data_IF_420887669187
#
_entry.id   IF_420887669187
#
_cell.length_a   1.000
_cell.length_b   1.000
_cell.length_c   1.000
_cell.angle_alpha   90.00
_cell.angle_beta   90.00
_cell.angle_gamma   90.00
#
_symmetry.space_group_name_H-M   'P 1'
#
loop_
_entity.id
_entity.type
_entity.pdbx_description
1 polymer ?
#
# COMPACT_ATOMS: atom_id res chain seq x y z
N UNK A 1 -23.68 -24.91 8.02
CA UNK A 1 -23.36 -24.07 8.61
C UNK A 1 -22.29 -23.85 9.55
N UNK A 2 -21.93 -24.75 10.13
CA UNK A 2 -20.52 -24.97 11.01
C UNK A 2 -19.33 -24.84 9.53
N UNK A 3 -19.68 -25.43 8.77
CA UNK A 3 -18.85 -25.29 7.70
C UNK A 3 -18.62 -24.33 7.14
N UNK A 4 -18.94 -23.21 7.36
CA UNK A 4 -19.04 -21.69 6.45
C UNK A 4 -18.33 -21.04 7.65
N UNK A 5 -18.96 -21.17 8.59
CA UNK A 5 -17.79 -20.38 9.79
C UNK A 5 -16.70 -20.72 9.94
N UNK A 6 -16.53 -21.69 10.17
CA UNK A 6 -15.15 -22.56 9.83
C UNK A 6 -14.03 -21.79 8.50
N UNK A 7 -14.46 -21.93 7.64
CA UNK A 7 -13.95 -21.81 6.68
C UNK A 7 -13.63 -20.05 6.30
N UNK A 8 -14.65 -19.21 6.86
CA UNK A 8 -14.14 -17.64 7.16
C UNK A 8 -13.06 -17.53 8.27
N UNK A 9 -13.27 -17.98 9.12
CA UNK A 9 -12.25 -18.31 10.12
C UNK A 9 -10.88 -18.69 9.46
N UNK A 10 -10.67 -19.76 8.82
CA UNK A 10 -9.41 -20.07 8.12
C UNK A 10 -9.07 -19.07 7.33
N UNK A 11 -9.90 -18.25 6.51
CA UNK A 11 -10.05 -16.75 5.60
C UNK A 11 -9.03 -16.01 6.43
N UNK A 12 -9.91 -15.57 7.62
CA UNK A 12 -9.24 -14.56 8.41
C UNK A 12 -7.67 -14.97 8.93
N UNK A 13 -7.72 -16.18 9.33
CA UNK A 13 -6.04 -16.42 9.98
C UNK A 13 -4.82 -16.45 9.15
N UNK A 14 -5.72 -17.12 7.78
CA UNK A 14 -4.43 -16.73 6.91
C UNK A 14 -4.43 -15.35 6.31
N UNK A 15 -5.11 -14.34 6.38
CA UNK A 15 -4.89 -12.32 6.10
C UNK A 15 -4.35 -12.21 7.59
N UNK A 16 -4.80 -13.19 8.13
CA UNK A 16 -4.04 -11.96 9.65
C UNK A 16 -2.16 -13.07 9.40
N UNK A 17 -2.12 -13.84 9.29
CA UNK A 17 -0.75 -14.66 8.94
C UNK A 17 0.39 -14.67 7.74
N UNK A 18 -0.33 -13.84 6.59
CA UNK A 18 0.02 -12.90 5.43
C UNK A 18 0.60 -11.63 5.95
N UNK A 19 -0.55 -10.97 6.91
CA UNK A 19 -0.61 -9.74 6.97
C UNK A 19 0.81 -8.41 6.73
N UNK A 20 1.94 -9.50 7.08
CA UNK A 20 3.06 -8.68 7.23
C UNK A 20 3.15 -8.59 5.66
N UNK A 21 2.65 -9.20 4.42
CA UNK A 21 2.66 -9.40 3.13
C UNK A 21 1.79 -8.39 1.95
N UNK A 22 0.59 -7.78 3.07
CA UNK A 22 -0.37 -6.79 2.72
C UNK A 22 0.40 -5.14 2.16
N UNK A 23 1.24 -5.15 2.63
CA UNK A 23 2.15 -4.03 2.02
C UNK A 23 3.00 -4.93 0.69
N UNK A 24 2.54 -5.45 -0.04
CA UNK A 24 3.29 -6.10 -1.30
C UNK A 24 2.15 -6.68 -2.25
N UNK A 25 2.16 -6.31 -3.30
CA UNK A 25 0.97 -6.40 -4.54
C UNK A 25 1.82 -5.91 -6.01
N UNK A 26 1.42 -7.18 -6.97
CA UNK A 26 1.53 -6.57 -8.15
C UNK A 26 0.55 -6.07 -9.07
N UNK A 27 0.74 -5.05 -9.80
CA UNK A 27 -0.41 -4.88 -11.20
C UNK A 27 0.76 -4.32 -12.31
N UNK A 28 -0.15 -5.33 -13.19
CA UNK A 28 0.44 -4.65 -14.60
C UNK A 28 2.04 -5.12 -14.89
N UNK A 29 2.56 -5.97 -13.87
CA UNK A 29 3.63 -6.23 -14.14
C UNK A 29 4.63 -5.77 -13.26
N UNK A 30 4.49 -4.72 -12.95
CA UNK A 30 4.76 -4.09 -11.75
C UNK A 30 4.59 -4.76 -10.19
N UNK A 31 5.82 -4.79 -9.13
CA UNK A 31 5.29 -5.05 -8.37
C UNK A 31 5.26 -3.74 -6.93
N UNK A 32 4.53 -3.53 -5.99
CA UNK A 32 4.17 -2.50 -5.78
C UNK A 32 4.35 -2.56 -4.02
N UNK A 33 5.61 -2.03 -3.14
CA UNK A 33 5.53 -2.07 -1.67
C UNK A 33 5.77 -0.80 -0.82
N UNK A 34 4.47 -1.16 -0.09
CA UNK A 34 4.49 -0.07 0.50
C UNK A 34 4.89 0.09 1.85
N UNK A 35 5.29 0.70 2.36
CA UNK A 35 6.08 1.21 3.41
C UNK A 35 5.77 2.45 4.23
N UNK A 36 5.68 2.25 5.40
CA UNK A 36 5.74 4.04 6.71
C UNK A 36 6.44 3.69 7.68
N UNK A 37 6.74 4.62 8.22
CA UNK A 37 7.33 4.63 9.57
C UNK A 37 7.02 6.31 9.91
N UNK A 38 7.10 6.75 11.40
CA UNK A 38 6.85 7.70 12.38
C UNK A 38 8.30 8.42 12.92
N UNK A 39 9.02 9.72 12.89
CA UNK A 39 10.09 9.82 12.58
C UNK A 39 9.55 11.43 13.25
N UNK A 40 10.08 12.02 14.23
CA UNK A 40 9.41 12.76 15.55
C UNK A 40 7.43 12.72 15.06
N UNK A 41 7.36 14.39 14.73
CA UNK A 41 5.75 14.38 14.40
C UNK A 41 5.37 14.36 13.24
N UNK A 42 5.93 12.90 12.41
CA UNK A 42 5.31 13.22 11.03
C UNK A 42 5.72 11.47 10.47
N UNK A 43 4.63 11.15 9.42
CA UNK A 43 4.49 9.63 9.17
C UNK A 43 5.46 9.95 7.75
N UNK A 44 6.55 9.17 7.74
CA UNK A 44 6.87 8.48 6.06
C UNK A 44 6.28 7.81 5.20
N UNK A 45 5.76 7.50 4.11
CA UNK A 45 5.26 6.84 3.45
C UNK A 45 5.40 6.73 2.04
N UNK A 46 6.31 5.96 1.69
CA UNK A 46 6.45 5.53 0.32
C UNK A 46 6.25 4.21 -0.22
N UNK A 47 6.21 4.43 -1.56
CA UNK A 47 5.96 3.11 -2.42
C UNK A 47 6.96 3.10 -3.66
N UNK A 48 7.47 1.82 -3.30
CA UNK A 48 8.47 1.20 -4.29
C UNK A 48 7.65 0.62 -5.43
N UNK A 49 8.39 1.19 -6.24
CA UNK A 49 7.56 0.29 -7.91
C UNK A 49 8.96 -0.46 -8.35
N UNK A 50 9.09 -1.82 -8.86
CA UNK A 50 10.05 -2.19 -9.85
C UNK A 50 9.55 -3.53 -10.58
N UNK A 51 10.29 -3.59 -11.36
CA UNK A 51 9.45 -4.84 -12.34
C UNK A 51 9.60 -6.11 -11.79
N UNK A 52 8.23 -6.93 -12.06
CA UNK A 52 8.22 -8.00 -11.40
C UNK A 52 8.54 -9.23 -12.69
N UNK A 53 7.84 -8.74 -13.65
CA UNK A 53 7.16 -9.92 -14.69
C UNK A 53 7.62 -9.49 -15.95
N UNK A 54 8.48 -8.05 -15.78
CA UNK A 54 8.25 -7.54 -17.56
C UNK A 54 7.23 -7.10 -17.58
N UNK A 55 7.43 -5.39 -17.70
CA UNK A 55 6.13 -5.12 -17.82
C UNK A 55 5.50 -4.13 -19.31
N UNK A 56 5.05 -4.78 -19.92
CA UNK A 56 4.71 -3.98 -21.22
C UNK A 56 4.07 -2.78 -21.36
N UNK A 57 4.33 -2.14 -22.74
CA UNK A 57 4.08 -0.94 -22.69
C UNK A 57 4.61 0.47 -22.00
N UNK A 58 5.61 0.29 -21.68
CA UNK A 58 5.87 1.38 -20.89
C UNK A 58 6.93 2.56 -21.59
N UNK A 59 6.51 3.85 -20.81
CA UNK A 59 5.99 3.95 -19.42
C UNK A 59 4.93 3.59 -18.75
N UNK A 60 4.56 3.62 -17.77
CA UNK A 60 3.16 3.56 -17.09
C UNK A 60 2.83 4.22 -16.09
N UNK A 61 1.32 5.06 -16.08
CA UNK A 61 1.28 5.83 -15.21
C UNK A 61 0.67 5.01 -14.20
N UNK A 62 0.68 5.03 -12.91
CA UNK A 62 0.32 4.68 -11.51
C UNK A 62 -0.45 5.88 -11.02
N UNK A 63 -1.96 6.04 -10.71
CA UNK A 63 -2.46 6.74 -9.87
C UNK A 63 -2.49 6.30 -8.27
N UNK A 64 -1.70 7.08 -7.58
CA UNK A 64 -1.92 5.97 -5.67
C UNK A 64 -2.61 7.33 -4.80
N UNK A 65 -3.56 6.62 -4.54
CA UNK A 65 -4.11 7.25 -2.92
C UNK A 65 -3.91 7.07 -1.85
N UNK A 66 -2.96 7.59 -1.01
CA UNK A 66 -2.22 7.20 0.34
C UNK A 66 -3.64 7.92 1.34
N UNK A 67 -3.87 6.92 2.03
CA UNK A 67 -4.95 6.90 2.91
C UNK A 67 -4.35 6.61 4.14
N UNK A 68 -3.88 7.55 5.40
CA UNK A 68 -3.74 7.04 6.99
C UNK A 68 -4.84 7.20 7.54
N UNK A 69 -4.74 6.43 8.47
CA UNK A 69 -6.25 6.30 9.91
C UNK A 69 -5.60 6.30 10.96
N UNK A 70 -6.26 7.75 11.52
CA UNK A 70 -5.69 7.78 12.60
C UNK A 70 -7.01 7.88 14.01
N UNK A 71 -6.53 7.55 14.81
CA UNK A 71 -7.93 7.67 16.34
C UNK A 71 -8.65 8.85 15.93
N UNK A 72 -8.14 9.69 16.17
CA UNK A 72 -8.56 10.82 16.71
C UNK A 72 -9.25 11.95 15.35
N UNK A 73 -8.50 12.06 13.82
CA UNK A 73 -8.51 12.87 13.09
C UNK A 73 -9.37 12.01 11.87
N UNK A 74 -9.63 10.62 11.95
CA UNK A 74 -10.29 9.97 11.19
C UNK A 74 -9.44 9.54 10.21
N UNK A 75 -9.35 9.51 8.61
CA UNK A 75 -8.66 9.55 7.06
C UNK A 75 -8.48 10.54 6.63
N UNK A 76 -7.16 11.03 6.56
CA UNK A 76 -6.45 11.89 5.77
C UNK A 76 -6.03 11.10 4.05
N UNK A 77 -6.45 11.86 3.24
CA UNK A 77 -5.91 11.10 2.08
C UNK A 77 -4.90 12.21 1.02
N UNK A 78 -4.34 11.58 0.39
CA UNK A 78 -3.27 12.24 -0.85
C UNK A 78 -3.27 11.53 -1.92
N UNK A 79 -3.50 11.94 -2.64
CA UNK A 79 -3.43 11.64 -4.51
C UNK A 79 -1.67 12.15 -5.29
N UNK A 80 -1.30 11.35 -5.67
CA UNK A 80 0.17 11.21 -5.96
C UNK A 80 0.14 10.38 -7.29
N UNK A 81 0.72 10.75 -8.58
CA UNK A 81 1.20 9.71 -9.73
C UNK A 81 2.65 9.57 -9.51
N UNK A 82 2.89 8.28 -10.14
CA UNK A 82 4.06 7.59 -10.36
C UNK A 82 4.09 7.46 -11.92
N UNK A 83 5.07 7.57 -12.78
CA UNK A 83 5.35 7.36 -14.13
C UNK A 83 6.34 5.96 -13.73
N UNK A 84 6.13 4.77 -13.96
CA UNK A 84 7.13 3.47 -14.10
C UNK A 84 7.47 3.26 -15.33
N UNK A 85 8.96 3.68 -15.91
CA UNK A 85 9.54 3.75 -17.30
C UNK A 85 10.39 2.24 -17.08
N UNK A 86 10.69 1.27 -16.48
CA UNK A 86 11.47 0.20 -16.25
C UNK A 86 12.22 0.23 -15.09
N UNK A 87 12.45 1.17 -14.87
CA UNK A 87 13.59 1.27 -13.88
C UNK A 87 12.90 1.31 -12.23
N UNK A 88 13.60 1.54 -11.04
CA UNK A 88 12.94 1.04 -9.92
C UNK A 88 12.71 2.98 -9.52
N UNK A 89 11.50 2.89 -8.89
CA UNK A 89 10.51 4.42 -8.91
C UNK A 89 10.59 4.23 -7.34
N UNK A 90 10.33 5.27 -7.02
CA UNK A 90 9.52 5.92 -5.69
C UNK A 90 8.44 7.15 -5.27
N UNK A 91 7.38 6.75 -4.79
CA UNK A 91 6.69 7.64 -4.81
C UNK A 91 6.12 7.73 -2.99
N UNK A 92 6.70 9.13 -2.75
CA UNK A 92 6.95 9.46 -1.11
C UNK A 92 5.86 10.48 -0.61
N UNK A 93 5.03 9.88 0.27
CA UNK A 93 4.11 11.31 0.89
C UNK A 93 4.56 11.47 2.69
N UNK A 94 4.37 12.65 2.90
CA UNK A 94 4.43 12.68 4.48
C UNK A 94 2.89 13.49 4.84
N UNK A 95 2.76 12.31 5.88
CA UNK A 95 1.02 13.07 7.05
C UNK A 95 2.22 13.59 8.26
N UNK A 96 1.22 14.90 8.68
CA UNK A 96 2.03 15.28 9.79
C UNK A 96 1.00 14.82 11.14
N UNK A 97 0.51 13.76 11.12
CA UNK A 97 -0.43 13.48 12.35
C UNK A 97 0.19 12.14 12.97
N UNK A 98 0.89 13.06 14.08
CA UNK A 98 1.53 11.68 14.67
C UNK A 98 0.67 10.16 15.92
N UNK A 99 -0.67 10.36 15.56
CA UNK A 99 -1.19 9.51 16.00
C UNK A 99 -2.40 8.71 15.23
N UNK A 100 -1.37 8.51 13.82
CA UNK A 100 -1.92 7.23 12.86
C UNK A 100 -1.23 6.14 13.12
N UNK A 101 -1.64 5.08 12.87
CA UNK A 101 -1.53 3.85 13.18
C UNK A 101 -1.37 3.29 12.02
N UNK A 102 -2.13 3.42 10.60
CA UNK A 102 -2.26 2.32 9.84
C UNK A 102 -2.10 3.24 8.07
N UNK A 103 -1.35 2.77 6.96
CA UNK A 103 -1.28 3.90 5.60
C UNK A 103 -1.86 2.54 4.92
N UNK A 104 -3.15 3.17 3.90
CA UNK A 104 -3.44 2.26 3.12
C UNK A 104 -2.97 3.12 1.56
N UNK A 105 -2.67 2.21 0.47
CA UNK A 105 -2.51 2.86 -0.51
C UNK A 105 -3.50 1.40 -1.93
N UNK A 106 -4.06 2.94 -2.66
CA UNK A 106 -5.06 2.29 -3.56
C UNK A 106 -4.07 2.82 -4.86
N UNK A 107 -3.59 1.59 -5.17
CA UNK A 107 -2.94 2.05 -6.70
C UNK A 107 -3.66 1.13 -8.23
N UNK A 108 -3.70 2.31 -9.01
CA UNK A 108 -4.39 2.11 -10.09
C UNK A 108 -3.58 2.38 -11.63
N UNK A 109 -3.01 0.80 -11.96
CA UNK A 109 -2.05 0.84 -13.23
C UNK A 109 -2.61 0.06 -14.34
N UNK A 110 -2.55 0.65 -15.66
CA UNK A 110 -2.97 -0.21 -16.58
C UNK A 110 -4.24 -1.04 -16.58
N UNK A 111 -4.87 -0.25 -16.04
CA UNK A 111 -6.65 -1.38 -15.80
C UNK A 111 -6.43 -1.98 -14.62
N UNK A 112 -5.74 -1.95 -13.92
CA UNK A 112 -5.78 -2.89 -12.61
C UNK A 112 -5.44 -1.94 -11.12
N UNK A 113 -6.66 -2.18 -10.53
CA UNK A 113 -6.39 -1.75 -9.24
C UNK A 113 -5.93 -2.60 -8.23
N UNK A 114 -5.17 -2.40 -7.43
CA UNK A 114 -4.48 -3.08 -6.21
C UNK A 114 -4.73 -1.75 -4.63
N UNK A 115 -4.54 -2.63 -4.09
CA UNK A 115 -4.78 -2.28 -2.31
C UNK A 115 -3.82 -2.61 -1.47
N UNK A 116 -2.78 -1.57 -1.32
CA UNK A 116 -1.44 -2.02 -0.15
C UNK A 116 -2.38 -1.45 1.21
N UNK A 117 -1.64 -2.33 2.38
CA UNK A 117 -2.16 -2.04 3.32
C UNK A 117 -0.40 -2.31 4.55
N UNK A 118 -0.39 -1.08 5.25
CA UNK A 118 1.15 -1.50 6.33
C UNK A 118 0.99 -0.39 7.35
N UNK A 119 1.16 -0.80 8.75
CA UNK A 119 1.03 -0.37 9.91
C UNK A 119 2.55 0.68 9.45
N UNK A 120 1.89 1.93 10.57
CA UNK A 120 3.05 2.66 11.32
C UNK A 120 4.19 1.83 11.46
N UNK A 121 5.36 1.90 11.36
CA UNK A 121 6.46 1.45 12.37
C UNK A 121 7.55 2.87 13.34
N UNK A 122 7.10 2.60 14.38
CA UNK A 122 7.75 3.69 15.21
C UNK A 122 9.05 3.44 15.27
N UNK A 123 9.75 4.85 14.80
CA UNK A 123 11.41 4.67 15.18
C UNK A 123 11.70 5.54 16.30
#
# INVERSE_FOLDING_TARGET
MLGAVALSLVVVLIVMFFGERANVKEAAGIRFTLSAFSFEDSVYVSVKAHESKGAENLPLTADIVFSALSEENGVSRKKNTLIYSGKEEFCRTIFTDYDIMSVYAEICVGGENVTLHTRVEQR
#
